data_IF_494034379665
#
_entry.id   IF_494034379665
#
_cell.length_a   1.000
_cell.length_b   1.000
_cell.length_c   1.000
_cell.angle_alpha   90.00
_cell.angle_beta   90.00
_cell.angle_gamma   90.00
#
_symmetry.space_group_name_H-M   'P 1'
#
loop_
_entity.id
_entity.type
_entity.pdbx_description
1 polymer ?
#
# COMPACT_ATOMS: atom_id res chain seq x y z
N UNK A 1 -105.86 44.64 -27.79
CA UNK A 1 -105.19 43.20 -27.50
C UNK A 1 -104.12 43.10 -28.37
N UNK A 2 -103.93 43.31 -29.69
CA UNK A 2 -102.68 42.70 -30.72
C UNK A 2 -101.15 43.97 -29.96
N UNK A 3 -101.66 44.98 -29.40
CA UNK A 3 -100.63 45.84 -28.78
C UNK A 3 -100.03 45.24 -27.54
N UNK A 4 -100.41 45.02 -26.67
CA UNK A 4 -100.11 44.12 -25.16
C UNK A 4 -99.56 43.08 -25.72
N UNK A 5 -99.73 42.15 -27.11
CA UNK A 5 -99.04 40.89 -27.49
C UNK A 5 -97.68 41.32 -27.74
N UNK A 6 -97.67 42.51 -28.99
CA UNK A 6 -96.57 42.72 -29.03
C UNK A 6 -95.58 43.41 -28.51
N UNK A 7 -96.22 44.21 -27.28
CA UNK A 7 -95.15 44.68 -26.07
C UNK A 7 -94.51 43.32 -25.38
N UNK A 8 -95.38 42.55 -24.82
CA UNK A 8 -94.99 41.26 -24.12
C UNK A 8 -94.13 40.59 -24.82
N UNK A 9 -93.66 40.64 -26.01
CA UNK A 9 -92.97 39.62 -27.30
C UNK A 9 -91.47 40.44 -27.33
N UNK A 10 -91.44 41.58 -27.37
CA UNK A 10 -91.04 42.73 -27.43
C UNK A 10 -89.55 42.14 -25.31
N UNK A 11 -90.96 42.56 -25.04
CA UNK A 11 -90.17 42.09 -23.46
C UNK A 11 -89.40 40.92 -23.55
N UNK A 12 -90.42 39.71 -23.88
CA UNK A 12 -89.33 38.74 -23.79
C UNK A 12 -88.16 38.53 -24.66
N UNK A 13 -88.29 38.74 -25.35
CA UNK A 13 -87.12 39.41 -26.62
C UNK A 13 -85.83 40.21 -25.99
N UNK A 14 -86.29 41.33 -25.15
CA UNK A 14 -84.55 41.84 -24.60
C UNK A 14 -84.09 41.07 -23.57
N UNK A 15 -85.24 40.53 -22.79
CA UNK A 15 -84.70 39.73 -21.57
C UNK A 15 -83.93 38.49 -21.99
N UNK A 16 -84.64 37.54 -23.23
CA UNK A 16 -83.40 36.23 -23.72
C UNK A 16 -82.01 37.11 -24.67
N UNK A 17 -82.19 38.07 -25.12
CA UNK A 17 -80.47 38.83 -25.32
C UNK A 17 -80.38 39.27 -24.49
N UNK A 18 -80.51 39.56 -22.95
CA UNK A 18 -80.10 40.29 -22.02
C UNK A 18 -79.30 39.05 -21.20
N UNK A 19 -80.27 37.33 -21.41
CA UNK A 19 -79.63 36.60 -20.44
C UNK A 19 -78.71 35.25 -21.72
N UNK A 20 -78.69 35.77 -22.56
CA UNK A 20 -77.55 34.90 -23.39
C UNK A 20 -76.38 36.15 -23.14
N UNK A 21 -76.54 36.91 -23.16
CA UNK A 21 -75.34 38.49 -23.40
C UNK A 21 -74.67 37.96 -21.52
N UNK A 22 -75.35 37.98 -20.76
CA UNK A 22 -74.58 37.37 -19.33
C UNK A 22 -74.24 36.35 -19.36
N UNK A 23 -74.51 35.60 -20.03
CA UNK A 23 -74.10 33.79 -20.65
C UNK A 23 -72.54 33.97 -21.04
N UNK A 24 -72.95 34.62 -22.19
CA UNK A 24 -71.49 35.49 -23.11
C UNK A 24 -70.42 35.91 -22.30
N UNK A 25 -70.77 36.76 -21.49
CA UNK A 25 -70.38 37.64 -20.71
C UNK A 25 -69.41 36.47 -19.26
N UNK A 26 -70.40 35.25 -19.08
CA UNK A 26 -69.50 34.44 -18.23
C UNK A 26 -68.45 33.48 -19.00
N UNK A 27 -68.52 33.13 -19.80
CA UNK A 27 -67.85 32.30 -20.92
C UNK A 27 -66.81 32.70 -21.16
N UNK A 28 -66.84 34.53 -21.92
CA UNK A 28 -65.80 34.58 -21.33
C UNK A 28 -64.41 35.18 -20.06
N UNK A 29 -65.18 35.51 -19.45
CA UNK A 29 -64.38 35.49 -17.76
C UNK A 29 -64.11 34.35 -17.46
N UNK A 30 -64.74 32.81 -17.52
CA UNK A 30 -64.10 31.44 -17.58
C UNK A 30 -62.71 30.94 -18.46
N UNK A 31 -62.99 31.64 -19.96
CA UNK A 31 -61.96 31.63 -20.53
C UNK A 31 -60.78 32.66 -20.39
N UNK A 32 -61.15 33.86 -19.82
CA UNK A 32 -59.62 34.60 -19.27
C UNK A 32 -58.92 34.03 -17.97
N UNK A 33 -59.81 33.18 -17.30
CA UNK A 33 -59.36 32.93 -15.85
C UNK A 33 -58.91 31.83 -16.16
N UNK A 34 -59.48 30.54 -17.02
CA UNK A 34 -58.46 29.46 -17.78
C UNK A 34 -57.25 30.09 -18.68
N UNK A 35 -57.48 31.10 -19.68
CA UNK A 35 -56.00 31.20 -19.84
C UNK A 35 -54.88 32.00 -18.90
N UNK A 36 -55.65 32.55 -18.05
CA UNK A 36 -54.50 33.03 -17.08
C UNK A 36 -53.87 31.83 -16.06
N UNK A 37 -54.77 30.82 -15.69
CA UNK A 37 -54.07 29.54 -15.32
C UNK A 37 -53.31 28.95 -15.32
N UNK A 38 -53.31 28.49 -17.20
CA UNK A 38 -52.19 27.45 -17.95
C UNK A 38 -51.20 28.49 -18.11
N UNK A 39 -51.51 29.61 -18.29
CA UNK A 39 -50.38 31.05 -18.44
C UNK A 39 -49.47 30.89 -17.45
N UNK A 40 -49.88 30.66 -15.86
CA UNK A 40 -49.20 30.58 -14.87
C UNK A 40 -48.77 29.49 -14.68
N UNK A 41 -49.05 28.11 -14.85
CA UNK A 41 -48.90 27.01 -14.51
C UNK A 41 -47.71 26.48 -15.44
N UNK A 42 -47.68 26.79 -16.81
CA UNK A 42 -46.80 26.43 -17.66
C UNK A 42 -45.20 26.81 -17.13
N UNK A 43 -44.80 28.07 -16.55
CA UNK A 43 -43.46 28.12 -15.81
C UNK A 43 -43.08 27.38 -15.36
N UNK A 44 -43.83 26.80 -14.92
CA UNK A 44 -43.77 25.86 -13.09
C UNK A 44 -43.75 24.78 -13.45
N UNK A 45 -44.20 23.86 -14.48
CA UNK A 45 -44.12 22.97 -15.34
C UNK A 45 -42.64 22.64 -16.04
N UNK A 46 -42.38 23.51 -16.64
CA UNK A 46 -41.33 23.42 -17.12
C UNK A 46 -39.45 23.58 -16.60
N UNK A 47 -40.08 24.61 -15.43
CA UNK A 47 -39.18 24.41 -14.13
C UNK A 47 -38.90 22.91 -13.56
N UNK A 48 -39.90 22.17 -13.12
CA UNK A 48 -40.17 21.12 -12.66
C UNK A 48 -39.11 19.83 -13.59
N UNK A 49 -39.35 20.22 -14.86
CA UNK A 49 -38.60 19.19 -15.79
C UNK A 49 -37.57 19.55 -16.04
N UNK A 50 -36.89 20.80 -16.03
CA UNK A 50 -35.42 20.72 -15.68
C UNK A 50 -34.83 20.36 -14.72
N UNK A 51 -35.95 20.78 -13.45
CA UNK A 51 -35.04 20.17 -11.94
C UNK A 51 -34.77 19.07 -12.18
N UNK A 52 -35.71 17.79 -13.09
CA UNK A 52 -36.34 16.19 -12.79
C UNK A 52 -34.53 15.98 -13.91
N UNK A 53 -34.38 16.44 -14.78
CA UNK A 53 -33.38 16.10 -15.72
C UNK A 53 -32.05 16.48 -14.91
N UNK A 54 -31.51 17.33 -14.09
CA UNK A 54 -30.64 18.07 -13.45
C UNK A 54 -30.58 16.70 -11.90
N UNK A 55 -31.63 16.39 -11.38
CA UNK A 55 -31.86 15.44 -10.55
C UNK A 55 -31.28 13.76 -10.98
N UNK A 56 -31.55 13.97 -12.51
CA UNK A 56 -31.27 12.38 -12.76
C UNK A 56 -29.76 12.44 -13.68
N UNK A 57 -29.19 13.63 -13.86
CA UNK A 57 -28.21 13.68 -14.20
C UNK A 57 -27.07 13.30 -12.50
N UNK A 58 -27.57 13.99 -11.70
CA UNK A 58 -26.71 13.93 -10.26
C UNK A 58 -26.89 12.62 -10.03
N UNK A 59 -27.89 12.27 -9.73
CA UNK A 59 -28.23 10.24 -9.52
C UNK A 59 -27.21 10.07 -10.49
N UNK A 60 -27.08 10.04 -11.71
CA UNK A 60 -26.01 8.76 -12.94
C UNK A 60 -24.78 8.68 -12.67
N UNK A 61 -24.39 10.66 -12.27
CA UNK A 61 -23.00 10.72 -11.49
C UNK A 61 -23.11 9.93 -10.32
N UNK A 62 -23.10 9.93 -9.59
CA UNK A 62 -23.52 9.44 -8.22
C UNK A 62 -23.59 7.59 -8.28
N UNK A 63 -23.95 7.38 -9.23
CA UNK A 63 -24.42 5.81 -9.74
C UNK A 63 -22.65 5.19 -10.24
N UNK A 64 -22.33 6.22 -11.01
CA UNK A 64 -20.74 6.24 -11.67
C UNK A 64 -19.76 6.23 -10.57
N UNK A 65 -20.06 7.20 -9.96
CA UNK A 65 -18.83 7.50 -8.71
C UNK A 65 -18.76 6.40 -7.50
N UNK A 66 -19.83 5.35 -7.47
CA UNK A 66 -20.25 4.19 -6.43
C UNK A 66 -19.46 3.11 -7.18
N UNK A 67 -19.39 3.24 -8.47
CA UNK A 67 -19.06 1.70 -9.17
C UNK A 67 -17.41 1.86 -9.50
N UNK A 68 -16.80 3.18 -9.22
CA UNK A 68 -15.91 3.63 -9.29
C UNK A 68 -14.99 3.10 -7.72
N UNK A 69 -15.71 3.73 -6.48
CA UNK A 69 -15.22 3.35 -5.57
C UNK A 69 -15.17 1.72 -4.86
N UNK A 70 -15.94 1.45 -5.15
CA UNK A 70 -16.30 -0.28 -5.27
C UNK A 70 -14.79 -0.95 -5.94
N UNK A 71 -14.32 -0.64 -7.32
CA UNK A 71 -13.71 -1.15 -8.09
C UNK A 71 -12.09 -0.85 -7.50
N UNK A 72 -12.36 0.54 -6.89
CA UNK A 72 -10.95 0.78 -6.17
C UNK A 72 -10.46 0.08 -5.10
N UNK A 73 -11.94 -0.34 -4.13
CA UNK A 73 -11.75 -1.08 -2.60
C UNK A 73 -11.49 -2.23 -3.19
N UNK A 74 -11.65 -3.18 -4.20
CA UNK A 74 -11.28 -4.20 -4.08
C UNK A 74 -10.09 -4.33 -4.70
N UNK A 75 -9.62 -2.92 -5.43
CA UNK A 75 -8.27 -3.37 -5.97
C UNK A 75 -7.45 -3.02 -4.66
N UNK A 76 -7.69 -2.16 -3.95
CA UNK A 76 -6.59 -1.81 -2.53
C UNK A 76 -6.92 -3.50 -1.41
N UNK A 77 -8.13 -3.86 -1.76
CA UNK A 77 -8.05 -5.43 -0.85
C UNK A 77 -7.44 -6.58 -1.67
N UNK A 78 -7.22 -6.70 -3.02
CA UNK A 78 -5.90 -7.44 -3.41
C UNK A 78 -4.42 -7.34 -3.24
N UNK A 79 -4.09 -5.77 -3.58
CA UNK A 79 -2.91 -5.23 -3.00
C UNK A 79 -2.63 -5.28 -1.55
N UNK A 80 -3.31 -5.40 -0.93
CA UNK A 80 -3.48 -5.86 0.80
C UNK A 80 -2.87 -6.67 1.17
N UNK A 81 -4.03 -7.73 0.08
CA UNK A 81 -3.76 -9.36 0.30
C UNK A 81 -2.06 -9.99 0.09
N UNK A 82 -2.09 -9.19 -0.80
CA UNK A 82 -0.57 -9.91 -1.47
C UNK A 82 0.62 -9.02 -1.01
N UNK A 83 0.28 -8.05 -0.08
CA UNK A 83 1.69 -7.31 0.46
C UNK A 83 1.76 -8.14 1.69
N UNK A 84 0.66 -8.56 2.48
CA UNK A 84 0.69 -9.42 3.08
C UNK A 84 1.52 -10.89 3.49
N UNK A 85 0.80 -11.37 2.39
CA UNK A 85 1.71 -12.38 1.94
C UNK A 85 3.03 -12.18 1.64
N UNK A 86 3.65 -11.13 1.10
CA UNK A 86 4.90 -11.13 0.83
C UNK A 86 5.52 -10.28 2.14
N UNK A 87 4.70 -9.97 3.01
CA UNK A 87 5.48 -9.59 4.47
C UNK A 87 5.75 -10.94 5.17
N UNK A 88 4.72 -11.77 5.52
CA UNK A 88 4.58 -12.85 5.78
C UNK A 88 6.18 -14.45 5.11
N UNK A 89 5.99 -14.08 4.15
CA UNK A 89 7.46 -14.65 3.37
C UNK A 89 8.35 -13.98 4.02
N UNK A 90 8.87 -12.81 3.84
CA UNK A 90 10.35 -12.04 4.39
C UNK A 90 10.43 -12.22 5.73
N UNK A 91 9.60 -12.37 6.45
CA UNK A 91 9.39 -12.33 8.50
C UNK A 91 9.85 -14.27 8.20
N UNK A 92 9.48 -15.31 7.19
CA UNK A 92 10.22 -16.35 7.80
C UNK A 92 11.03 -16.55 7.18
N UNK A 93 11.63 -15.87 5.88
CA UNK A 93 12.92 -15.88 5.23
C UNK A 93 13.98 -15.38 6.75
N UNK A 94 13.52 -14.12 7.35
CA UNK A 94 14.55 -13.44 8.00
C UNK A 94 14.52 -14.42 9.56
N UNK A 95 13.87 -15.01 9.75
CA UNK A 95 13.76 -15.93 10.85
C UNK A 95 15.01 -16.92 10.55
N UNK A 96 14.61 -17.72 9.48
CA UNK A 96 15.34 -18.92 9.00
C UNK A 96 17.00 -18.24 9.02
N UNK A 97 17.10 -17.47 8.29
CA UNK A 97 18.02 -16.64 8.21
C UNK A 97 18.87 -16.15 9.82
N UNK A 98 18.28 -15.87 10.42
CA UNK A 98 18.48 -15.90 11.91
C UNK A 98 19.33 -16.88 12.43
N UNK A 99 18.15 -17.78 12.17
CA UNK A 99 18.03 -19.25 13.17
C UNK A 99 19.55 -19.85 12.36
N UNK A 100 19.79 -20.03 11.41
CA UNK A 100 20.90 -20.35 10.88
C UNK A 100 22.41 -19.52 11.35
N UNK A 101 22.14 -17.94 11.18
CA UNK A 101 23.10 -17.33 11.47
C UNK A 101 23.68 -17.12 13.37
N UNK A 102 22.58 -17.67 14.15
CA UNK A 102 22.70 -18.04 15.60
C UNK A 102 23.73 -19.43 15.63
N UNK A 103 23.24 -20.50 14.57
CA UNK A 103 23.87 -22.26 14.99
C UNK A 103 25.42 -21.81 14.27
N UNK A 104 25.65 -20.66 13.21
CA UNK A 104 26.92 -20.56 13.04
C UNK A 104 27.55 -19.79 14.00
N UNK A 105 26.79 -18.58 14.68
CA UNK A 105 27.57 -18.00 15.83
C UNK A 105 28.21 -18.91 17.06
N UNK A 106 27.20 -20.03 17.30
CA UNK A 106 27.78 -21.04 18.48
C UNK A 106 28.66 -21.97 17.92
N UNK A 107 28.99 -22.22 16.47
CA UNK A 107 30.01 -23.10 16.56
C UNK A 107 30.99 -22.15 16.15
N UNK A 108 30.95 -20.99 15.83
CA UNK A 108 32.67 -20.01 16.00
C UNK A 108 32.75 -20.07 17.26
N UNK A 109 31.82 -19.35 18.06
CA UNK A 109 32.39 -19.18 19.70
C UNK A 109 32.52 -20.77 20.38
N UNK A 110 32.44 -22.17 20.35
CA UNK A 110 33.03 -23.17 20.54
C UNK A 110 34.44 -23.46 20.09
N UNK A 111 34.42 -22.89 18.81
CA UNK A 111 36.03 -22.84 18.14
C UNK A 111 36.88 -22.33 18.57
N UNK A 112 36.72 -20.72 19.16
CA UNK A 112 36.91 -19.71 19.42
C UNK A 112 37.51 -20.45 20.63
N UNK A 113 36.57 -20.68 21.78
CA UNK A 113 37.14 -20.93 23.10
C UNK A 113 38.08 -22.40 23.28
N UNK A 114 37.52 -23.36 22.20
CA UNK A 114 39.03 -24.86 21.83
C UNK A 114 40.22 -24.39 21.50
N UNK A 115 40.36 -23.46 20.04
CA UNK A 115 41.72 -23.01 20.01
C UNK A 115 42.47 -21.88 20.54
N UNK A 116 41.77 -21.28 21.27
CA UNK A 116 41.96 -20.04 22.48
C UNK A 116 42.31 -19.12 21.35
N UNK A 117 41.36 -19.12 20.33
CA UNK A 117 41.62 -17.53 19.19
C UNK A 117 40.18 -17.01 19.07
N UNK A 118 40.22 -15.74 19.29
CA UNK A 118 39.40 -14.88 18.48
C UNK A 118 39.43 -14.49 17.43
N UNK A 119 38.06 -14.49 16.36
CA UNK A 119 38.29 -13.48 15.11
C UNK A 119 37.84 -12.33 15.20
N UNK A 120 38.19 -11.42 14.74
CA UNK A 120 37.46 -9.87 14.47
C UNK A 120 38.05 -9.69 13.35
N UNK A 121 36.42 -8.82 12.59
CA UNK A 121 36.45 -8.27 11.34
C UNK A 121 36.22 -6.78 11.23
N UNK A 122 37.41 -5.88 11.39
CA UNK A 122 37.60 -4.31 11.05
C UNK A 122 36.90 -4.18 10.35
N UNK A 123 36.12 -2.98 10.88
CA UNK A 123 35.86 -1.77 9.67
C UNK A 123 36.18 -1.78 8.47
N UNK A 124 37.93 -1.97 8.04
CA UNK A 124 38.60 -1.65 6.85
C UNK A 124 38.61 -2.79 5.94
N UNK A 125 37.64 -3.90 6.62
CA UNK A 125 37.79 -5.40 6.37
C UNK A 125 38.92 -6.46 6.43
N UNK A 126 39.57 -5.81 7.27
CA UNK A 126 40.75 -7.08 7.82
C UNK A 126 40.18 -8.13 8.43
N UNK A 127 40.53 -9.27 8.67
CA UNK A 127 40.42 -10.05 9.60
C UNK A 127 41.43 -10.09 10.80
N UNK A 128 41.26 -9.85 11.93
CA UNK A 128 42.14 -10.33 13.00
C UNK A 128 42.15 -10.83 13.85
N UNK A 129 43.27 -12.22 13.82
CA UNK A 129 43.34 -13.30 14.82
C UNK A 129 44.36 -12.95 15.92
N UNK A 130 43.19 -12.86 17.29
CA UNK A 130 43.74 -13.22 18.42
C UNK A 130 44.21 -14.17 19.42
N UNK A 131 45.34 -14.84 19.21
CA UNK A 131 45.56 -15.72 20.30
C UNK A 131 46.04 -15.47 22.07
N UNK A 132 44.97 -16.10 22.66
CA UNK A 132 45.34 -16.01 24.27
C UNK A 132 45.90 -17.55 24.86
N UNK A 133 47.31 -16.85 25.50
CA UNK A 133 48.04 -17.71 26.23
C UNK A 133 47.37 -17.39 27.65
N UNK A 134 47.18 -17.72 28.52
CA UNK A 134 47.08 -17.50 30.13
C UNK A 134 48.24 -16.64 30.92
N UNK A 135 49.41 -16.42 29.76
CA UNK A 135 50.45 -15.73 30.19
C UNK A 135 50.65 -14.49 29.15
N UNK A 136 50.33 -14.06 28.20
CA UNK A 136 50.23 -13.33 26.96
C UNK A 136 49.12 -13.38 25.83
N UNK A 137 48.83 -12.13 25.28
CA UNK A 137 47.54 -12.17 23.83
C UNK A 137 48.64 -11.98 22.88
N UNK A 138 48.38 -12.52 21.53
CA UNK A 138 49.00 -12.42 20.20
C UNK A 138 47.99 -11.97 19.35
N UNK A 139 48.35 -10.99 18.34
CA UNK A 139 47.03 -10.53 17.57
C UNK A 139 48.01 -10.53 16.01
N UNK A 140 47.40 -10.81 15.14
CA UNK A 140 47.87 -11.11 14.22
C UNK A 140 46.81 -10.62 12.75
N UNK A 141 46.61 -9.70 12.16
CA UNK A 141 45.65 -8.85 11.18
C UNK A 141 46.12 -9.59 9.42
N UNK A 142 45.36 -10.10 8.72
CA UNK A 142 45.25 -10.65 7.53
C UNK A 142 43.93 -9.82 6.56
N UNK A 143 44.28 -8.80 5.92
CA UNK A 143 43.65 -8.57 4.69
C UNK A 143 42.92 -9.19 3.68
N UNK A 144 41.56 -9.35 4.25
CA UNK A 144 40.20 -10.09 3.52
C UNK A 144 40.70 -10.52 1.98
N UNK A 145 41.40 -9.20 1.17
CA UNK A 145 41.70 -9.78 -0.34
C UNK A 145 42.80 -10.77 -0.18
N UNK A 146 43.66 -11.04 0.87
CA UNK A 146 44.88 -12.10 0.59
C UNK A 146 44.55 -13.23 1.30
N UNK A 147 42.94 -13.54 1.61
CA UNK A 147 42.35 -14.99 2.34
C UNK A 147 41.62 -15.51 0.91
N UNK A 148 41.66 -14.40 -0.10
CA UNK A 148 40.76 -15.34 -1.86
C UNK A 148 41.72 -16.29 -2.33
N UNK A 149 42.64 -16.85 -1.85
CA UNK A 149 43.70 -17.36 -2.75
C UNK A 149 45.04 -18.46 -2.17
N UNK A 150 43.68 -19.42 -1.81
CA UNK A 150 44.57 -20.79 -1.66
C UNK A 150 43.45 -22.15 -1.76
N UNK A 151 42.22 -21.98 -2.39
CA UNK A 151 41.05 -23.20 -2.51
C UNK A 151 41.41 -23.65 -4.12
N UNK A 152 42.17 -23.33 -4.64
CA UNK A 152 42.76 -23.33 -6.35
C UNK A 152 44.27 -23.81 -6.77
N UNK A 153 45.23 -24.24 -5.58
CA UNK A 153 46.86 -24.37 -6.16
C UNK A 153 47.50 -25.63 -4.84
N UNK A 154 46.82 -26.56 -5.04
CA UNK A 154 47.89 -27.44 -4.70
C UNK A 154 48.94 -27.78 -6.45
N UNK A 155 50.34 -27.16 -5.58
CA UNK A 155 51.26 -27.35 -6.83
C UNK A 155 51.70 -25.98 -7.06
N UNK A 156 52.41 -25.38 -5.75
CA UNK A 156 53.42 -24.21 -6.12
C UNK A 156 54.62 -24.40 -5.06
N UNK A 157 56.00 -24.86 -5.18
CA UNK A 157 56.98 -24.59 -4.09
C UNK A 157 57.37 -23.14 -4.01
N UNK A 158 56.91 -22.24 -3.32
CA UNK A 158 57.39 -20.94 -2.49
C UNK A 158 58.28 -21.95 -1.56
N UNK A 159 59.30 -22.48 -1.40
CA UNK A 159 60.33 -22.37 -0.89
C UNK A 159 61.03 -21.20 -0.38
N UNK A 160 61.32 -20.44 0.80
CA UNK A 160 61.95 -19.35 0.92
C UNK A 160 61.76 -18.61 2.15
N UNK A 161 60.59 -17.56 2.40
CA UNK A 161 60.18 -16.84 2.70
C UNK A 161 58.99 -16.69 4.14
N UNK A 162 58.27 -17.16 3.54
CA UNK A 162 57.10 -17.19 4.59
C UNK A 162 57.45 -18.27 6.00
N UNK A 163 58.33 -19.58 5.35
CA UNK A 163 58.56 -20.35 6.34
C UNK A 163 59.01 -20.26 7.66
N UNK A 164 59.97 -19.05 7.75
CA UNK A 164 60.91 -18.64 8.30
C UNK A 164 59.91 -18.02 9.90
N UNK A 165 59.15 -17.34 9.18
CA UNK A 165 58.17 -16.51 9.95
C UNK A 165 57.40 -17.40 10.78
N UNK A 166 56.86 -18.40 10.29
CA UNK A 166 55.88 -19.31 10.81
C UNK A 166 56.97 -20.25 11.82
N UNK A 167 57.99 -20.18 11.14
CA UNK A 167 59.16 -20.86 12.65
C UNK A 167 59.48 -20.53 13.36
N UNK A 168 59.81 -19.36 13.29
CA UNK A 168 59.74 -18.38 14.42
C UNK A 168 58.71 -17.89 15.27
N UNK A 169 57.38 -18.10 14.71
CA UNK A 169 55.78 -18.47 15.92
C UNK A 169 55.97 -19.62 16.56
N UNK A 170 56.16 -20.94 15.91
CA UNK A 170 56.03 -22.23 16.40
C UNK A 170 57.43 -22.79 17.54
N UNK A 171 58.78 -21.50 16.97
CA UNK A 171 59.93 -21.29 18.06
C UNK A 171 59.41 -20.98 19.32
N UNK A 172 58.68 -19.72 19.01
CA UNK A 172 58.11 -18.75 20.08
C UNK A 172 57.06 -19.58 20.87
N UNK A 173 56.40 -20.57 20.27
CA UNK A 173 55.61 -21.56 20.94
C UNK A 173 56.43 -22.83 21.25
N UNK A 174 57.50 -22.39 22.17
CA UNK A 174 57.87 -23.76 23.06
C UNK A 174 56.76 -23.59 24.07
N UNK A 175 55.98 -25.16 23.74
CA UNK A 175 55.32 -26.02 24.56
C UNK A 175 55.75 -26.19 25.83
N UNK A 176 55.53 -25.35 27.15
CA UNK A 176 56.38 -25.52 27.82
C UNK A 176 56.00 -27.28 28.31
N UNK A 177 57.21 -27.51 28.78
CA UNK A 177 57.66 -28.49 28.89
C UNK A 177 56.76 -29.53 29.68
N UNK A 178 55.73 -28.41 30.66
CA UNK A 178 54.42 -29.07 31.57
C UNK A 178 53.19 -29.15 30.82
N UNK A 179 53.85 -29.43 29.38
CA UNK A 179 52.16 -30.09 28.87
C UNK A 179 52.61 -31.28 27.83
N UNK A 180 53.91 -31.58 28.48
CA UNK A 180 54.32 -33.40 27.53
C UNK A 180 53.36 -34.51 28.01
N UNK A 181 53.06 -34.42 29.29
CA UNK A 181 52.62 -35.63 29.90
C UNK A 181 51.11 -35.85 29.80
N UNK A 182 50.44 -34.45 29.07
CA UNK A 182 49.04 -34.72 28.57
C UNK A 182 49.47 -35.31 27.01
N UNK A 183 49.94 -35.48 26.92
CA UNK A 183 50.20 -36.10 25.28
C UNK A 183 50.64 -37.36 25.15
N UNK A 184 50.58 -38.14 26.14
CA UNK A 184 51.43 -39.50 26.52
C UNK A 184 50.17 -40.34 26.96
N UNK A 185 49.04 -40.52 25.75
CA UNK A 185 48.10 -41.78 25.63
C UNK A 185 48.06 -42.08 24.25
#
# INVERSE_FOLDING_TARGET
MEDLAALATSYLKTLMEFDEHKESTAKDMLHRLYERQTTSLSPLVLSLDVQQVSQDKARFKLTELEKAVLQLEGKLEEMISDQEKRVALLAKENSDRVSRLSALREKVDLMEWLLHVKLEENAAGSIDAIAFNPKSVFTRSVDSASLQSTEGKENASSKGLHQSQTNEFWDKMQVSETWRHLLDV
#
